data_IF_641091958854
#
_entry.id   IF_641091958854
#
_cell.length_a   1.000
_cell.length_b   1.000
_cell.length_c   1.000
_cell.angle_alpha   90.00
_cell.angle_beta   90.00
_cell.angle_gamma   90.00
#
_symmetry.space_group_name_H-M   'P 1'
#
loop_
_entity.id
_entity.type
_entity.pdbx_description
1 polymer ?
#
# COMPACT_ATOMS: atom_id res chain seq x y z
N UNK A 1 15.73 -28.33 -23.55
CA UNK A 1 15.21 -26.99 -24.34
C UNK A 1 15.72 -25.86 -23.45
N UNK A 2 16.49 -25.51 -22.53
CA UNK A 2 16.26 -24.85 -21.35
C UNK A 2 16.99 -23.25 -21.55
N UNK A 3 16.86 -22.75 -21.01
CA UNK A 3 17.30 -20.88 -21.59
C UNK A 3 16.34 -20.16 -21.07
N UNK A 4 16.12 -19.16 -20.48
CA UNK A 4 15.69 -17.31 -20.67
C UNK A 4 14.57 -17.48 -20.15
N UNK A 5 14.68 -16.78 -18.74
CA UNK A 5 13.32 -16.12 -18.49
C UNK A 5 13.52 -15.51 -16.81
N UNK A 6 14.88 -15.05 -16.30
CA UNK A 6 15.45 -14.58 -15.06
C UNK A 6 15.77 -12.86 -15.17
N UNK A 7 14.60 -12.44 -14.81
CA UNK A 7 14.59 -10.68 -14.99
C UNK A 7 14.10 -10.08 -13.49
N UNK A 8 14.58 -10.27 -12.47
CA UNK A 8 14.63 -9.49 -11.01
C UNK A 8 15.63 -9.72 -10.64
N UNK A 9 17.19 -9.15 -10.47
CA UNK A 9 17.83 -9.16 -9.58
C UNK A 9 17.68 -8.38 -8.26
N UNK A 10 17.86 -9.23 -6.98
CA UNK A 10 18.17 -8.31 -5.61
C UNK A 10 19.16 -7.07 -5.55
N UNK A 11 19.20 -5.71 -5.44
CA UNK A 11 20.75 -5.20 -5.16
C UNK A 11 20.95 -4.50 -4.23
N UNK A 12 22.59 -4.95 -4.59
CA UNK A 12 23.33 -4.82 -3.04
C UNK A 12 24.05 -3.21 -3.42
N UNK A 13 24.03 -2.46 -1.55
CA UNK A 13 24.01 -1.48 -1.61
C UNK A 13 26.29 -1.38 -1.30
N UNK A 14 26.51 -0.65 -2.45
CA UNK A 14 28.26 -0.52 -2.38
C UNK A 14 28.71 0.80 -1.32
N UNK A 15 29.50 0.78 -0.96
CA UNK A 15 29.82 2.34 0.24
C UNK A 15 30.58 3.05 -0.76
N UNK A 16 30.27 4.55 -0.55
CA UNK A 16 31.31 5.61 0.26
C UNK A 16 32.03 6.81 -1.13
N UNK A 17 31.44 7.55 -1.32
CA UNK A 17 32.37 9.09 -1.04
C UNK A 17 32.13 9.97 -0.63
N UNK A 18 32.48 10.81 0.32
CA UNK A 18 32.36 12.25 1.15
C UNK A 18 32.42 13.39 0.15
N UNK A 19 31.40 13.85 0.41
CA UNK A 19 31.24 15.39 -0.32
C UNK A 19 31.17 16.32 0.87
N UNK A 20 31.95 16.77 0.36
CA UNK A 20 32.17 18.40 1.37
C UNK A 20 30.82 19.20 1.73
N UNK A 21 30.59 19.99 3.06
CA UNK A 21 29.96 21.11 3.18
C UNK A 21 30.43 22.42 3.14
N UNK A 22 30.52 22.66 2.64
CA UNK A 22 30.79 24.49 2.64
C UNK A 22 29.70 25.64 3.42
N UNK A 23 30.41 26.32 4.33
CA UNK A 23 29.40 26.64 5.38
C UNK A 23 29.54 28.38 4.13
N UNK A 24 28.25 29.12 4.91
CA UNK A 24 28.52 30.37 4.36
C UNK A 24 27.68 31.28 6.03
N UNK A 25 28.14 32.21 6.47
CA UNK A 25 27.86 32.88 7.70
C UNK A 25 26.91 33.70 8.00
N UNK A 26 26.29 33.48 9.34
CA UNK A 26 25.72 34.84 9.77
C UNK A 26 25.15 36.20 9.59
N UNK A 27 23.34 35.97 9.44
CA UNK A 27 22.91 37.01 10.17
C UNK A 27 22.33 37.11 11.29
N UNK A 28 22.71 37.64 12.44
CA UNK A 28 21.52 37.77 13.69
C UNK A 28 20.62 39.01 13.52
N UNK A 29 19.60 38.86 14.06
CA UNK A 29 18.74 40.01 14.59
C UNK A 29 18.33 40.12 15.84
N UNK A 30 17.91 41.22 16.31
CA UNK A 30 17.90 41.37 18.09
C UNK A 30 16.16 41.19 18.32
N UNK A 31 16.37 40.93 19.64
CA UNK A 31 15.36 40.79 20.67
C UNK A 31 14.70 42.32 21.34
N UNK A 32 13.56 42.21 21.77
CA UNK A 32 12.97 43.11 22.39
C UNK A 32 12.36 42.94 23.48
N UNK A 33 11.97 43.21 24.58
CA UNK A 33 12.20 42.92 26.17
C UNK A 33 10.70 43.20 27.03
N UNK A 34 10.59 42.12 27.87
CA UNK A 34 9.51 42.11 29.10
C UNK A 34 7.81 41.35 28.45
N UNK A 35 7.35 40.91 29.45
CA UNK A 35 7.42 40.18 31.02
C UNK A 35 6.27 39.01 30.69
N UNK A 36 5.91 38.14 31.95
CA UNK A 36 6.60 37.80 32.97
C UNK A 36 6.15 36.31 32.77
N UNK A 37 7.24 35.50 33.84
CA UNK A 37 7.05 33.81 34.13
C UNK A 37 5.90 33.42 34.27
N UNK A 38 5.46 32.03 34.11
CA UNK A 38 4.72 30.93 34.65
C UNK A 38 5.92 29.46 34.77
N UNK A 39 5.97 29.45 36.15
CA UNK A 39 6.73 28.05 36.65
C UNK A 39 6.29 26.60 35.82
N UNK A 40 7.11 26.01 35.37
CA UNK A 40 7.17 24.65 35.14
C UNK A 40 7.60 23.94 33.90
N UNK A 41 8.60 23.39 33.50
CA UNK A 41 9.12 21.70 33.22
C UNK A 41 10.32 22.07 33.11
N UNK A 42 11.02 20.54 34.10
CA UNK A 42 12.37 21.06 33.91
C UNK A 42 12.94 20.26 32.42
N UNK A 43 13.55 20.96 31.83
CA UNK A 43 14.50 20.57 30.69
C UNK A 43 15.76 19.61 31.25
N UNK A 44 15.68 18.03 31.28
CA UNK A 44 16.49 17.42 31.37
C UNK A 44 17.41 17.76 30.06
N UNK A 45 18.77 17.76 30.73
CA UNK A 45 20.06 17.76 29.72
C UNK A 45 20.37 16.32 28.90
N UNK A 46 20.25 17.29 27.28
CA UNK A 46 21.39 16.14 26.90
C UNK A 46 22.48 16.28 26.95
N UNK A 47 22.14 14.72 27.62
CA UNK A 47 24.04 14.01 27.32
C UNK A 47 24.40 13.67 26.34
N UNK A 48 25.22 13.72 25.51
CA UNK A 48 25.57 13.03 23.49
C UNK A 48 25.64 11.81 23.63
N UNK A 49 24.61 11.48 22.65
CA UNK A 49 24.33 10.06 22.30
C UNK A 49 26.19 10.00 21.53
N UNK A 50 26.80 8.99 21.57
CA UNK A 50 28.12 8.67 20.79
C UNK A 50 27.00 7.40 20.07
N UNK A 51 27.57 8.31 18.86
CA UNK A 51 27.37 7.50 17.50
C UNK A 51 28.07 6.01 17.72
N UNK A 52 27.54 5.17 18.26
CA UNK A 52 28.04 3.82 17.82
C UNK A 52 27.90 3.36 16.66
N UNK A 53 28.85 3.30 15.30
CA UNK A 53 29.36 2.76 14.57
C UNK A 53 29.16 1.44 14.02
N UNK A 54 27.99 1.01 14.23
CA UNK A 54 26.87 -0.44 13.85
C UNK A 54 26.47 -0.49 12.70
N UNK A 55 26.96 -1.98 12.28
CA UNK A 55 26.07 -1.90 11.10
C UNK A 55 24.78 -2.03 11.28
N UNK A 56 23.70 -1.57 10.34
CA UNK A 56 22.55 -1.59 10.56
C UNK A 56 21.93 -2.85 10.75
N UNK A 57 20.64 -3.56 11.93
CA UNK A 57 20.19 -4.56 12.51
C UNK A 57 19.66 -5.47 10.95
N UNK A 58 20.51 -6.55 11.04
CA UNK A 58 19.48 -7.18 10.37
C UNK A 58 18.24 -7.54 10.54
N UNK A 59 17.48 -7.93 9.68
CA UNK A 59 16.25 -9.09 9.89
C UNK A 59 16.24 -9.99 10.84
N UNK A 60 17.27 -10.98 10.87
CA UNK A 60 17.69 -11.75 11.95
C UNK A 60 18.06 -11.56 13.04
N UNK A 61 18.24 -10.52 13.60
CA UNK A 61 18.82 -9.38 14.40
C UNK A 61 17.57 -8.96 15.12
N UNK A 62 16.53 -8.76 14.66
CA UNK A 62 15.54 -7.90 14.92
C UNK A 62 14.45 -9.03 15.02
N UNK A 63 14.46 -10.26 14.56
CA UNK A 63 13.54 -11.25 14.66
C UNK A 63 13.93 -12.47 16.03
N UNK A 64 14.81 -12.17 16.47
CA UNK A 64 15.43 -12.66 17.84
C UNK A 64 15.86 -14.45 17.88
N UNK A 65 15.52 -15.27 16.76
CA UNK A 65 14.98 -16.64 16.71
C UNK A 65 13.49 -16.73 16.58
N UNK A 66 12.76 -15.83 17.15
CA UNK A 66 11.37 -16.01 16.91
C UNK A 66 10.75 -16.10 15.81
N UNK A 67 11.10 -16.38 14.23
CA UNK A 67 10.91 -16.44 13.27
C UNK A 67 11.40 -17.75 12.65
N UNK A 68 11.14 -18.28 12.61
CA UNK A 68 11.95 -19.66 11.92
C UNK A 68 12.57 -19.82 10.77
N UNK A 69 13.95 -20.34 11.09
CA UNK A 69 15.49 -19.82 10.32
C UNK A 69 15.08 -19.94 8.89
N UNK A 70 14.27 -21.00 8.02
CA UNK A 70 13.94 -21.96 7.18
C UNK A 70 13.33 -20.35 6.21
N UNK A 71 12.63 -19.86 7.06
CA UNK A 71 11.60 -18.66 6.34
C UNK A 71 12.63 -17.20 6.31
N UNK A 72 13.38 -16.97 7.37
CA UNK A 72 14.20 -16.04 7.13
C UNK A 72 15.21 -16.46 6.14
N UNK A 73 15.96 -17.28 5.99
CA UNK A 73 16.71 -17.68 4.94
C UNK A 73 16.15 -17.68 3.54
N UNK A 74 14.70 -18.09 3.60
CA UNK A 74 14.37 -18.07 2.35
C UNK A 74 13.78 -16.51 2.35
N UNK A 75 13.40 -15.54 2.89
CA UNK A 75 13.98 -13.72 2.97
C UNK A 75 14.88 -13.07 2.21
N UNK A 76 15.74 -14.00 2.88
CA UNK A 76 17.01 -13.32 2.03
C UNK A 76 17.20 -13.80 0.86
N UNK A 77 16.95 -15.55 0.40
CA UNK A 77 17.27 -15.83 -0.90
C UNK A 77 16.09 -14.84 -1.81
N UNK A 78 14.96 -14.63 -1.19
CA UNK A 78 14.47 -13.26 -2.35
C UNK A 78 14.88 -12.39 -2.79
N UNK A 79 15.99 -11.90 -1.68
CA UNK A 79 16.51 -10.73 -1.98
C UNK A 79 15.85 -9.51 -0.42
N UNK A 80 14.84 -9.71 0.46
CA UNK A 80 14.56 -9.06 1.65
C UNK A 80 16.01 -9.16 2.55
N UNK A 81 17.70 -8.17 2.05
CA UNK A 81 18.52 -8.69 2.90
C UNK A 81 18.32 -7.97 4.05
N UNK A 82 17.97 -6.68 3.47
CA UNK A 82 17.67 -5.63 4.83
C UNK A 82 16.33 -4.90 4.93
N UNK A 83 16.40 -5.00 6.48
CA UNK A 83 14.91 -4.46 7.04
C UNK A 83 14.76 -2.83 6.29
N UNK A 84 13.71 -2.98 6.15
CA UNK A 84 12.98 -1.48 5.72
C UNK A 84 12.76 -0.66 7.42
N UNK A 85 12.44 0.85 7.29
CA UNK A 85 12.27 1.36 8.30
C UNK A 85 10.88 0.94 8.97
N UNK A 86 9.50 0.57 8.18
CA UNK A 86 8.29 -0.15 9.10
C UNK A 86 8.62 -1.36 9.49
N UNK A 87 9.72 -1.93 9.10
CA UNK A 87 10.23 -3.47 9.36
C UNK A 87 10.83 -3.63 10.90
N UNK A 88 11.69 -2.68 10.72
CA UNK A 88 12.90 -2.24 12.06
C UNK A 88 11.86 -1.90 13.13
N UNK A 89 10.94 -0.76 12.75
CA UNK A 89 9.95 0.10 13.75
C UNK A 89 8.85 -1.20 14.67
N UNK A 90 7.99 -2.00 13.62
CA UNK A 90 7.50 -2.57 13.67
C UNK A 90 7.33 -4.51 14.43
N UNK A 91 8.71 -4.88 13.76
CA UNK A 91 8.84 -6.15 14.10
C UNK A 91 9.03 -6.35 15.16
N UNK A 92 9.81 -5.61 16.18
CA UNK A 92 9.61 -5.85 17.83
C UNK A 92 8.26 -6.22 18.31
N UNK A 93 7.38 -5.26 18.26
CA UNK A 93 6.01 -4.46 18.60
C UNK A 93 5.16 -5.91 18.30
N UNK A 94 5.51 -6.38 16.67
CA UNK A 94 4.32 -7.39 16.38
C UNK A 94 4.89 -8.72 16.80
N UNK A 95 6.53 -8.99 17.45
CA UNK A 95 6.90 -10.25 17.64
C UNK A 95 6.76 -10.39 19.44
N UNK A 96 6.27 -9.30 20.12
CA UNK A 96 5.68 -8.75 21.23
C UNK A 96 4.33 -9.34 21.49
N UNK A 97 3.75 -9.83 20.95
CA UNK A 97 2.32 -10.28 20.94
C UNK A 97 1.29 -9.29 21.43
N UNK A 98 1.64 -7.92 21.10
CA UNK A 98 0.65 -6.93 21.30
C UNK A 98 -0.02 -6.90 20.03
N UNK A 99 -1.13 -6.27 20.09
CA UNK A 99 -2.17 -5.74 19.27
C UNK A 99 -1.53 -4.48 18.13
N UNK A 100 -2.06 -4.64 17.06
CA UNK A 100 -0.82 -3.32 16.40
C UNK A 100 -1.80 -2.63 15.26
N UNK A 101 -1.63 -1.11 15.25
CA UNK A 101 -1.84 -0.20 13.99
C UNK A 101 -0.67 -0.01 13.55
N UNK A 102 -0.46 0.07 12.26
CA UNK A 102 0.56 -0.30 11.48
C UNK A 102 0.61 0.68 10.27
N UNK A 103 0.74 1.63 10.42
CA UNK A 103 0.96 3.18 9.18
C UNK A 103 1.74 3.26 8.42
N UNK A 104 1.80 3.53 7.53
CA UNK A 104 3.38 3.49 6.39
C UNK A 104 2.65 3.95 5.05
N UNK A 105 3.57 4.30 4.35
CA UNK A 105 3.12 4.15 3.25
C UNK A 105 3.19 3.08 2.39
N UNK A 106 2.25 3.11 0.91
CA UNK A 106 2.46 2.34 0.41
C UNK A 106 4.04 1.58 -0.35
N UNK A 107 4.08 0.04 -0.52
CA UNK A 107 5.82 -0.29 -0.61
C UNK A 107 6.86 -0.05 0.33
N UNK A 108 6.09 0.05 1.69
CA UNK A 108 7.41 0.63 2.87
C UNK A 108 7.34 -1.09 3.39
N UNK A 109 7.03 -2.17 2.77
CA UNK A 109 7.35 -3.64 3.28
C UNK A 109 6.47 -4.02 4.50
N UNK A 110 5.39 -3.10 4.38
CA UNK A 110 4.01 -4.13 6.01
C UNK A 110 3.76 -5.21 5.57
N UNK A 111 3.77 -5.94 4.73
CA UNK A 111 3.28 -7.08 4.18
C UNK A 111 4.11 -7.79 5.07
N UNK A 112 5.54 -8.00 4.34
CA UNK A 112 6.58 -8.69 5.10
C UNK A 112 6.56 -8.74 6.68
N UNK A 113 6.46 -7.53 7.08
CA UNK A 113 6.15 -7.28 8.28
C UNK A 113 5.15 -8.26 9.32
N UNK A 114 4.13 -8.14 9.29
CA UNK A 114 3.12 -8.58 9.39
C UNK A 114 3.27 -10.57 8.96
N UNK A 115 3.44 -10.94 7.81
CA UNK A 115 4.10 -12.00 7.31
C UNK A 115 5.11 -13.13 8.27
N UNK A 116 6.12 -12.09 8.57
CA UNK A 116 7.33 -12.94 9.59
C UNK A 116 6.61 -12.97 10.97
N UNK A 117 5.71 -12.64 11.51
CA UNK A 117 4.87 -12.17 12.32
C UNK A 117 3.82 -14.02 12.55
N UNK A 118 3.11 -13.80 11.32
CA UNK A 118 2.18 -15.41 10.99
C UNK A 118 3.45 -16.42 11.10
N UNK A 119 4.24 -16.07 11.03
CA UNK A 119 5.61 -17.48 10.69
C UNK A 119 6.26 -18.06 11.92
N UNK A 120 6.06 -16.57 13.02
CA UNK A 120 6.72 -16.93 14.36
C UNK A 120 5.44 -17.52 15.03
N UNK A 121 4.58 -17.79 14.64
CA UNK A 121 3.37 -18.35 15.96
C UNK A 121 2.81 -19.64 15.12
N UNK A 122 2.45 -19.88 14.40
CA UNK A 122 1.91 -20.65 13.43
C UNK A 122 2.47 -21.64 13.48
N UNK A 123 1.52 -23.18 13.73
CA UNK A 123 2.28 -24.73 13.89
C UNK A 123 2.07 -25.02 12.24
N UNK A 124 3.22 -25.57 12.04
CA UNK A 124 3.05 -26.05 10.56
C UNK A 124 2.69 -27.54 10.58
N UNK A 125 2.40 -28.03 11.64
CA UNK A 125 2.14 -29.61 11.88
C UNK A 125 0.54 -29.80 12.06
N UNK A 126 -0.30 -28.51 12.03
CA UNK A 126 -1.80 -28.50 12.85
C UNK A 126 -2.40 -27.83 11.68
N UNK A 127 -3.22 -28.94 11.06
CA UNK A 127 -4.30 -28.62 9.85
C UNK A 127 -5.41 -27.72 10.54
N UNK A 128 -5.39 -26.30 10.51
CA UNK A 128 -6.14 -25.78 11.30
C UNK A 128 -6.07 -23.99 10.67
N UNK A 129 -7.17 -23.33 10.96
CA UNK A 129 -7.31 -21.81 9.88
C UNK A 129 -6.40 -21.10 11.73
N UNK A 130 -4.73 -20.73 11.24
CA UNK A 130 -4.38 -20.27 12.17
C UNK A 130 -3.98 -18.81 12.24
N UNK A 131 -3.84 -18.23 10.61
CA UNK A 131 -3.47 -17.15 10.68
C UNK A 131 -4.93 -16.45 9.45
N UNK A 132 -5.34 -15.18 9.76
CA UNK A 132 -6.35 -14.66 8.68
C UNK A 132 -5.61 -13.16 8.51
N UNK A 133 -5.92 -12.80 7.04
CA UNK A 133 -5.23 -11.81 6.02
C UNK A 133 -6.76 -11.55 5.86
N UNK A 134 -7.20 -10.22 6.49
CA UNK A 134 -8.39 -10.10 5.43
C UNK A 134 -8.01 -8.54 4.70
N UNK A 135 -8.69 -8.55 3.28
CA UNK A 135 -8.00 -7.78 2.15
C UNK A 135 -9.24 -7.09 1.59
N UNK A 136 -9.26 -5.48 0.98
CA UNK A 136 -10.21 -4.98 0.75
C UNK A 136 -10.17 -5.99 -0.91
N UNK A 137 -9.40 -6.12 -1.63
CA UNK A 137 -9.67 -6.16 -3.11
C UNK A 137 -8.68 -7.86 -3.46
N UNK A 138 -9.44 -8.56 -4.71
CA UNK A 138 -8.85 -9.67 -5.03
C UNK A 138 -7.32 -9.35 -5.37
N UNK A 139 -7.08 -8.04 -6.08
CA UNK A 139 -5.47 -8.11 -6.76
C UNK A 139 -5.00 -8.14 -5.15
N UNK A 140 -4.67 -7.36 -4.51
CA UNK A 140 -4.22 -7.46 -3.50
C UNK A 140 -3.94 -8.72 -2.27
N UNK A 141 -5.41 -9.57 -2.33
CA UNK A 141 -5.33 -10.81 -1.80
C UNK A 141 -4.33 -11.58 -2.46
N UNK A 142 -4.57 -11.91 -3.76
CA UNK A 142 -3.34 -12.99 -4.98
C UNK A 142 -1.83 -12.02 -4.22
N UNK A 143 -1.68 -10.91 -4.79
CA UNK A 143 0.12 -10.49 -3.68
C UNK A 143 0.10 -10.95 -2.41
N UNK A 144 -0.54 -10.68 -1.54
CA UNK A 144 -0.28 -11.07 -0.24
C UNK A 144 -0.55 -12.89 -0.23
N UNK A 145 -0.91 -13.55 -0.63
CA UNK A 145 -1.22 -15.12 -1.07
C UNK A 145 0.34 -15.58 -1.82
N UNK A 146 0.47 -14.23 -2.62
CA UNK A 146 2.00 -14.79 -3.09
C UNK A 146 3.62 -14.75 -2.86
N UNK A 147 3.14 -13.79 -1.62
CA UNK A 147 4.28 -13.37 -0.99
C UNK A 147 4.20 -14.13 0.23
N UNK A 148 3.13 -15.01 0.63
CA UNK A 148 3.00 -16.23 2.05
C UNK A 148 3.30 -17.29 1.06
N UNK A 149 3.04 -17.37 0.12
CA UNK A 149 3.55 -18.93 -1.12
C UNK A 149 4.93 -18.74 -0.95
N UNK A 150 5.90 -17.64 -1.18
CA UNK A 150 6.98 -17.47 -1.42
C UNK A 150 8.03 -17.50 -0.67
N UNK A 151 7.66 -17.07 0.64
CA UNK A 151 8.51 -17.14 1.76
C UNK A 151 7.77 -18.42 2.35
N UNK A 152 6.91 -19.26 2.89
CA UNK A 152 6.51 -20.54 2.96
C UNK A 152 7.55 -21.84 2.14
N UNK A 153 7.85 -21.30 0.75
CA UNK A 153 8.62 -22.63 -0.21
C UNK A 153 9.54 -22.85 0.28
N UNK A 154 9.29 -24.57 0.40
CA UNK A 154 10.33 -25.55 1.05
C UNK A 154 11.75 -25.23 -0.30
N UNK A 155 12.93 -24.66 1.02
CA UNK A 155 14.49 -24.73 0.49
C UNK A 155 15.07 -25.88 -0.17
N UNK A 156 15.27 -26.07 -1.64
CA UNK A 156 16.04 -27.23 -1.99
C UNK A 156 17.19 -27.26 -1.26
N UNK A 157 17.37 -28.68 -0.83
CA UNK A 157 18.25 -29.14 0.04
C UNK A 157 18.22 -29.50 2.12
N UNK A 158 16.70 -29.20 2.01
CA UNK A 158 16.76 -29.51 3.82
C UNK A 158 15.67 -31.04 3.42
N UNK A 159 16.02 -32.00 3.02
CA UNK A 159 15.11 -32.92 2.95
C UNK A 159 14.17 -33.41 4.37
N UNK A 160 14.50 -32.52 5.52
CA UNK A 160 14.18 -33.68 6.25
C UNK A 160 12.63 -33.27 7.05
N UNK A 161 11.83 -31.77 6.47
CA UNK A 161 11.15 -31.17 7.24
C UNK A 161 9.92 -31.33 6.24
N UNK A 162 8.66 -32.22 6.44
CA UNK A 162 7.53 -31.79 6.25
C UNK A 162 7.38 -30.52 7.04
N UNK A 163 7.31 -29.59 6.30
CA UNK A 163 7.12 -28.02 6.47
C UNK A 163 6.12 -27.28 5.26
N UNK A 164 4.92 -27.76 4.58
CA UNK A 164 4.14 -27.35 3.67
C UNK A 164 3.51 -26.62 4.50
N UNK A 165 3.57 -25.41 4.77
CA UNK A 165 2.03 -24.80 4.89
C UNK A 165 1.40 -24.17 3.75
N UNK A 166 0.31 -24.55 4.32
CA UNK A 166 -0.54 -24.56 2.97
C UNK A 166 -1.24 -23.35 3.31
N UNK A 167 -1.39 -22.74 1.92
CA UNK A 167 -2.11 -20.98 1.84
C UNK A 167 -3.12 -21.18 0.99
N UNK A 168 -4.22 -20.63 1.32
CA UNK A 168 -5.64 -20.46 0.92
C UNK A 168 -5.85 -19.12 0.58
N UNK A 169 -6.22 -18.75 -0.78
CA UNK A 169 -6.61 -17.54 -1.43
C UNK A 169 -8.38 -17.52 -1.38
N UNK A 170 -9.27 -16.92 -0.28
CA UNK A 170 -10.23 -16.71 -0.61
C UNK A 170 -10.90 -15.29 -1.40
N UNK A 171 -11.10 -15.36 -2.34
CA UNK A 171 -10.72 -14.06 -2.81
C UNK A 171 -12.38 -13.85 -3.76
N UNK A 172 -12.96 -12.68 -3.78
CA UNK A 172 -14.63 -12.53 -5.06
C UNK A 172 -13.89 -13.03 -6.36
N UNK A 173 -14.68 -13.69 -6.35
CA UNK A 173 -14.83 -14.09 -8.12
C UNK A 173 -14.75 -15.78 -8.49
N UNK A 174 -14.11 -16.03 -7.32
CA UNK A 174 -12.90 -17.21 -7.31
C UNK A 174 -14.36 -18.26 -7.11
N UNK A 175 -13.56 -19.94 -7.52
CA UNK A 175 -14.57 -21.09 -7.81
C UNK A 175 -14.75 -21.67 -5.85
N UNK A 176 -16.03 -20.73 -5.35
CA UNK A 176 -16.19 -21.05 -4.05
C UNK A 176 -16.23 -22.37 -3.69
N UNK A 177 -16.92 -23.56 -4.46
CA UNK A 177 -17.42 -24.74 -4.56
C UNK A 177 -16.17 -25.32 -4.12
N UNK A 178 -15.14 -25.05 -4.73
CA UNK A 178 -13.83 -26.17 -4.80
C UNK A 178 -13.14 -25.57 -3.68
N UNK A 179 -13.50 -24.42 -3.23
CA UNK A 179 -12.58 -24.07 -1.90
C UNK A 179 -13.29 -24.55 -0.59
N UNK A 180 -14.04 -24.42 -0.46
CA UNK A 180 -15.47 -25.36 0.34
C UNK A 180 -14.69 -27.07 0.80
N UNK A 181 -14.56 -27.59 -0.14
CA UNK A 181 -14.36 -29.00 -0.24
C UNK A 181 -12.65 -28.91 0.43
N UNK A 182 -12.46 -28.14 -0.15
CA UNK A 182 -10.60 -28.40 0.64
C UNK A 182 -10.89 -27.79 1.75
N UNK A 183 -11.18 -26.58 2.50
CA UNK A 183 -11.43 -26.50 3.70
C UNK A 183 -11.96 -27.52 4.44
N UNK A 184 -13.03 -28.43 3.79
CA UNK A 184 -13.28 -29.70 5.11
C UNK A 184 -12.62 -30.12 4.84
N UNK A 185 -11.36 -30.87 3.53
CA UNK A 185 -10.61 -31.84 3.90
C UNK A 185 -9.75 -31.70 4.44
N UNK A 186 -9.12 -30.33 4.27
CA UNK A 186 -7.39 -30.16 4.69
C UNK A 186 -7.24 -29.06 5.47
N UNK A 187 -7.77 -27.92 6.12
CA UNK A 187 -7.88 -26.80 6.38
C UNK A 187 -6.61 -26.15 6.14
N UNK A 188 -6.50 -25.33 5.73
CA UNK A 188 -5.00 -24.35 5.56
C UNK A 188 -4.74 -23.67 6.85
N UNK A 189 -3.36 -23.48 6.54
CA UNK A 189 -2.59 -22.60 8.21
C UNK A 189 -2.87 -21.10 8.02
N UNK A 190 -3.05 -20.45 6.79
CA UNK A 190 -2.99 -19.64 6.46
C UNK A 190 -3.87 -19.25 5.31
N UNK A 191 -5.11 -18.75 5.36
CA UNK A 191 -6.48 -17.73 4.69
C UNK A 191 -6.23 -16.24 4.60
N UNK A 192 -5.77 -16.04 3.03
CA UNK A 192 -5.88 -14.88 2.86
C UNK A 192 -7.46 -14.58 1.78
N UNK A 193 -8.27 -13.44 2.43
CA UNK A 193 -9.85 -13.31 1.91
C UNK A 193 -9.83 -11.97 1.78
N UNK A 194 -10.52 -11.79 0.50
CA UNK A 194 -11.89 -10.36 0.71
C UNK A 194 -12.55 -10.45 1.50
N UNK A 195 -12.89 -9.07 2.12
CA UNK A 195 -14.14 -9.23 3.52
C UNK A 195 -15.45 -10.12 2.92
N UNK A 196 -15.70 -9.89 1.72
CA UNK A 196 -17.34 -10.23 1.16
C UNK A 196 -16.69 -11.77 1.04
N UNK A 197 -16.02 -12.54 0.44
CA UNK A 197 -16.14 -14.11 0.60
C UNK A 197 -15.95 -14.74 1.76
N UNK A 198 -14.94 -13.62 2.53
CA UNK A 198 -14.68 -14.38 4.15
C UNK A 198 -16.46 -14.51 4.89
N UNK A 199 -16.86 -13.37 4.85
CA UNK A 199 -18.11 -13.42 5.35
C UNK A 199 -19.34 -14.66 4.83
N UNK A 200 -19.19 -14.27 3.52
CA UNK A 200 -19.89 -15.54 3.14
C UNK A 200 -19.92 -17.17 3.70
N UNK A 201 -18.22 -17.51 3.76
CA UNK A 201 -18.53 -18.96 4.00
C UNK A 201 -18.12 -18.60 5.80
N UNK A 202 -18.16 -17.80 6.42
CA UNK A 202 -18.54 -17.79 7.81
C UNK A 202 -20.25 -18.04 7.78
N UNK A 203 -21.14 -16.81 7.35
CA UNK A 203 -22.37 -17.29 7.27
C UNK A 203 -22.67 -18.91 7.02
N UNK A 204 -21.50 -19.58 6.20
CA UNK A 204 -22.52 -20.83 5.95
C UNK A 204 -21.70 -22.09 6.67
N UNK A 205 -20.77 -21.18 8.26
CA UNK A 205 -20.28 -22.10 8.93
C UNK A 205 -19.29 -23.20 8.02
N UNK A 206 -18.62 -22.97 7.12
CA UNK A 206 -18.02 -23.78 6.47
C UNK A 206 -16.48 -23.03 7.19
N UNK A 207 -16.08 -22.17 7.46
CA UNK A 207 -14.89 -21.53 7.54
C UNK A 207 -15.29 -21.55 9.23
N UNK A 208 -13.85 -22.00 9.93
CA UNK A 208 -14.47 -21.81 11.58
C UNK A 208 -13.01 -21.36 11.75
N UNK A 209 -13.04 -20.14 13.12
CA UNK A 209 -11.73 -19.24 13.37
C UNK A 209 -11.30 -19.43 14.90
N UNK A 210 -12.05 -20.69 15.45
CA UNK A 210 -11.83 -20.87 16.35
C UNK A 210 -9.89 -20.95 16.89
N UNK A 211 -9.44 -21.50 15.78
CA UNK A 211 -7.98 -21.24 15.81
C UNK A 211 -7.10 -20.00 15.58
N UNK A 212 -7.77 -19.48 15.30
CA UNK A 212 -6.97 -18.34 14.62
C UNK A 212 -6.13 -17.57 15.86
N UNK A 213 -5.43 -17.30 15.62
CA UNK A 213 -4.05 -16.89 16.54
C UNK A 213 -3.43 -15.13 16.12
N UNK A 214 -3.75 -15.17 14.78
CA UNK A 214 -3.19 -14.25 13.96
C UNK A 214 -4.22 -13.47 12.98
N UNK A 215 -5.07 -12.30 13.49
CA UNK A 215 -6.15 -11.65 12.36
C UNK A 215 -5.60 -10.30 11.89
N UNK A 216 -5.15 -10.23 10.60
CA UNK A 216 -4.34 -9.19 9.70
C UNK A 216 -5.89 -8.67 9.14
N UNK A 217 -5.80 -6.90 8.92
CA UNK A 217 -6.74 -6.14 8.34
C UNK A 217 -5.80 -4.92 7.66
N UNK A 218 -5.74 -5.36 6.00
CA UNK A 218 -4.81 -4.42 5.28
C UNK A 218 -5.66 -3.83 4.35
N UNK A 219 -4.95 -2.72 3.78
CA UNK A 219 -5.46 -1.22 3.15
C UNK A 219 -6.93 -0.95 4.23
N UNK A 220 -6.70 -0.88 5.40
CA UNK A 220 -8.05 0.02 6.40
C UNK A 220 -8.60 0.95 5.50
N UNK A 221 -7.86 2.15 5.15
CA UNK A 221 -8.35 3.22 5.05
C UNK A 221 -9.02 3.02 3.66
N UNK A 222 -9.37 2.27 2.64
CA UNK A 222 -9.64 1.37 1.70
C UNK A 222 -11.43 0.92 2.11
N UNK A 223 -10.96 -0.03 2.88
CA UNK A 223 -12.10 -0.60 3.58
C UNK A 223 -13.34 0.30 4.73
N UNK A 224 -12.59 1.51 5.20
CA UNK A 224 -13.75 2.60 5.06
C UNK A 224 -14.76 3.00 4.67
N UNK A 225 -13.72 2.93 2.85
CA UNK A 225 -14.61 4.17 1.91
C UNK A 225 -16.22 3.28 1.76
N UNK A 226 -16.48 2.31 2.39
CA UNK A 226 -17.85 1.40 2.31
C UNK A 226 -18.24 0.97 3.23
N UNK A 227 -19.78 1.56 3.78
CA UNK A 227 -19.67 1.09 4.67
C UNK A 227 -20.54 -0.25 4.79
N UNK A 228 -20.74 -1.06 3.58
CA UNK A 228 -21.14 -2.36 3.74
C UNK A 228 -20.06 -2.85 4.08
N UNK A 229 -18.79 -2.59 3.49
CA UNK A 229 -17.36 -3.48 4.26
C UNK A 229 -17.19 -3.02 5.33
N UNK A 230 -17.29 -1.99 5.93
CA UNK A 230 -17.00 -1.47 7.80
C UNK A 230 -18.10 -2.28 8.30
N UNK A 231 -19.37 -2.94 8.30
CA UNK A 231 -20.26 -3.16 8.56
C UNK A 231 -19.58 -4.74 8.99
N UNK A 232 -19.44 -5.28 7.65
CA UNK A 232 -18.80 -6.89 7.33
C UNK A 232 -17.89 -7.03 8.53
N UNK A 233 -16.67 -5.99 8.30
CA UNK A 233 -15.24 -6.26 9.14
C UNK A 233 -15.74 -5.62 10.97
N UNK A 234 -16.65 -4.88 10.94
CA UNK A 234 -17.03 -4.62 12.79
C UNK A 234 -17.79 -6.87 12.82
N UNK A 235 -18.66 -7.18 12.08
CA UNK A 235 -19.21 -8.14 12.15
C UNK A 235 -17.99 -9.33 12.68
N UNK A 236 -17.03 -9.51 12.03
CA UNK A 236 -16.00 -10.15 11.64
C UNK A 236 -15.17 -10.22 13.19
N UNK A 237 -14.74 -8.79 13.35
CA UNK A 237 -14.14 -8.64 15.05
C UNK A 237 -14.82 -8.72 15.65
N UNK A 238 -16.39 -8.84 15.84
CA UNK A 238 -16.85 -8.74 17.24
C UNK A 238 -17.61 -9.98 17.21
N UNK A 239 -18.01 -10.73 16.14
CA UNK A 239 -19.09 -11.49 16.24
C UNK A 239 -18.82 -12.90 16.07
N UNK A 240 -17.99 -13.12 15.12
CA UNK A 240 -17.12 -14.46 14.69
C UNK A 240 -15.58 -14.77 15.05
N UNK A 241 -14.93 -13.85 16.06
CA UNK A 241 -13.72 -14.04 16.38
C UNK A 241 -13.86 -13.45 17.97
N UNK A 242 -13.24 -13.87 18.93
CA UNK A 242 -12.98 -13.12 20.32
C UNK A 242 -11.56 -12.44 20.58
N UNK A 243 -11.79 -11.45 20.71
CA UNK A 243 -10.31 -10.38 21.28
C UNK A 243 -8.94 -11.28 21.83
N UNK A 244 -9.26 -11.89 22.77
CA UNK A 244 -8.53 -12.69 23.81
C UNK A 244 -8.04 -13.79 22.87
N UNK A 245 -8.26 -14.25 21.59
CA UNK A 245 -7.96 -15.57 21.60
C UNK A 245 -7.21 -15.34 20.16
N UNK A 246 -6.82 -13.96 19.83
CA UNK A 246 -5.54 -13.35 19.07
C UNK A 246 -4.95 -12.48 18.94
N UNK A 247 -3.83 -11.92 18.03
CA UNK A 247 -3.63 -10.55 18.51
C UNK A 247 -3.98 -9.94 16.80
N UNK A 248 -4.80 -8.86 16.80
CA UNK A 248 -4.83 -8.33 16.03
C UNK A 248 -4.18 -7.25 15.48
N UNK A 249 -4.13 -7.07 13.92
CA UNK A 249 -3.36 -6.00 13.78
C UNK A 249 -3.98 -4.94 12.35
N UNK A 250 -3.99 -4.13 12.67
CA UNK A 250 -4.21 -3.09 11.16
C UNK A 250 -3.20 -2.21 10.33
N UNK A 251 -2.90 -2.99 9.31
CA UNK A 251 -2.51 -2.33 8.23
C UNK A 251 -2.72 -1.51 6.97
N UNK A 252 -2.06 0.29 7.19
CA UNK A 252 -3.10 1.11 6.40
C UNK A 252 -1.82 2.10 5.97
N UNK A 253 -2.05 2.68 4.57
CA UNK A 253 -0.56 3.65 4.06
C UNK A 253 -1.25 5.24 4.97
N UNK A 254 -3.04 5.44 5.14
CA UNK A 254 -3.45 6.66 6.19
C UNK A 254 -4.29 6.01 7.29
N UNK A 255 -4.26 6.38 8.14
CA UNK A 255 -5.71 6.26 9.08
C UNK A 255 -6.53 7.69 8.95
N UNK A 256 -7.67 7.82 8.37
CA UNK A 256 -8.62 8.49 8.43
C UNK A 256 -8.85 9.52 9.85
N UNK A 257 -8.50 10.39 10.57
CA UNK A 257 -9.00 10.41 11.99
C UNK A 257 -7.80 9.79 12.92
N UNK A 258 -6.49 9.83 12.40
CA UNK A 258 -5.60 8.88 13.26
C UNK A 258 -6.38 8.65 14.99
N UNK A 259 -6.71 9.58 15.89
CA UNK A 259 -6.88 9.03 17.40
C UNK A 259 -8.28 8.72 17.34
N UNK A 260 -8.61 8.90 16.43
CA UNK A 260 -10.33 8.21 16.92
C UNK A 260 -10.21 6.85 16.08
N UNK A 261 -9.18 6.87 15.32
CA UNK A 261 -9.04 5.40 14.88
C UNK A 261 -9.36 4.41 15.92
N UNK A 262 -7.67 4.81 16.33
CA UNK A 262 -6.94 4.07 17.94
C UNK A 262 -8.28 3.50 18.96
N UNK A 263 -8.87 5.01 18.91
CA UNK A 263 -9.92 5.44 20.47
C UNK A 263 -10.99 4.23 19.70
N UNK A 264 -11.61 4.13 18.26
CA UNK A 264 -12.63 3.63 18.16
C UNK A 264 -12.30 1.94 17.62
N UNK A 265 -11.23 1.47 17.64
CA UNK A 265 -10.42 0.10 17.99
C UNK A 265 -10.47 -0.13 18.68
N UNK A 266 -10.27 0.46 20.29
CA UNK A 266 -10.20 -0.07 21.60
C UNK A 266 -11.59 -0.41 22.11
N UNK A 267 -12.57 1.04 22.10
CA UNK A 267 -13.98 0.85 22.47
C UNK A 267 -14.96 -0.08 21.91
N UNK A 268 -15.03 -0.47 20.54
CA UNK A 268 -15.29 -1.16 20.43
C UNK A 268 -14.91 -2.53 20.03
N UNK A 269 -13.87 -2.98 21.03
CA UNK A 269 -12.96 -4.18 20.96
C UNK A 269 -12.81 -4.62 20.04
N UNK A 270 -12.21 -4.44 18.91
CA UNK A 270 -11.24 -4.40 17.69
C UNK A 270 -10.20 -5.26 18.53
N UNK A 271 -10.05 -4.83 18.83
CA UNK A 271 -8.16 -4.41 19.72
C UNK A 271 -8.16 -4.13 21.04
N UNK A 272 -7.21 -5.19 21.47
CA UNK A 272 -6.80 -4.91 23.13
C UNK A 272 -6.54 -3.62 23.65
N UNK A 273 -6.56 -3.64 25.00
CA UNK A 273 -6.46 -1.93 25.65
C UNK A 273 -5.55 -1.57 25.11
N UNK A 274 -3.96 -2.26 25.31
CA UNK A 274 -2.31 -2.02 24.88
C UNK A 274 -1.94 -2.22 23.70
N UNK A 275 -3.15 -1.75 22.83
CA UNK A 275 -2.83 -1.48 21.48
C UNK A 275 -1.91 -0.72 21.17
N UNK A 276 -0.67 -1.09 20.20
CA UNK A 276 0.65 -0.09 19.73
C UNK A 276 0.21 0.09 18.56
N UNK A 277 0.44 1.57 18.02
CA UNK A 277 0.65 2.26 17.18
C UNK A 277 1.56 2.50 16.32
N UNK A 278 2.36 2.48 15.56
CA UNK A 278 3.28 2.49 14.86
C UNK A 278 3.25 3.08 12.96
N UNK A 279 3.85 4.20 13.70
CA UNK A 279 3.28 5.40 12.50
C UNK A 279 5.09 5.94 12.01
N UNK A 280 5.52 5.37 10.48
CA UNK A 280 6.44 5.61 10.31
C UNK A 280 6.62 6.51 9.01
N UNK A 281 7.47 7.35 9.35
CA UNK A 281 7.30 8.67 7.82
C UNK A 281 5.88 9.81 8.42
N UNK A 282 5.89 9.51 9.81
CA UNK A 282 4.90 10.64 10.15
C UNK A 282 4.98 12.51 9.64
N UNK A 283 6.24 12.52 9.49
CA UNK A 283 6.53 14.58 8.98
C UNK A 283 6.66 14.30 7.53
N UNK A 284 7.09 13.44 6.40
CA UNK A 284 6.78 13.15 5.27
C UNK A 284 5.93 12.53 4.60
N UNK A 285 4.78 11.69 4.02
CA UNK A 285 3.88 11.04 3.75
C UNK A 285 3.97 10.75 2.68
N UNK A 286 4.52 11.52 1.19
CA UNK A 286 5.14 11.29 0.38
C UNK A 286 6.60 11.17 -0.05
N UNK A 287 6.92 10.30 -1.05
CA UNK A 287 8.46 9.98 -1.12
C UNK A 287 8.98 11.67 -1.69
N UNK A 288 9.99 12.22 -1.48
CA UNK A 288 10.60 13.19 -1.91
C UNK A 288 10.82 13.04 -3.46
N UNK A 289 11.25 12.25 -3.73
CA UNK A 289 11.74 12.18 -5.82
C UNK A 289 10.34 12.42 -6.51
N UNK A 290 9.42 12.53 -5.91
CA UNK A 290 8.19 12.74 -6.66
C UNK A 290 7.94 14.36 -6.49
N UNK A 291 7.99 14.59 -7.94
CA UNK A 291 7.35 16.08 -8.05
C UNK A 291 6.01 16.82 -8.55
N UNK A 292 5.49 17.43 -8.00
CA UNK A 292 4.19 17.67 -7.97
C UNK A 292 3.96 18.73 -9.05
N UNK A 293 3.09 19.12 -9.95
CA UNK A 293 2.44 19.82 -10.62
C UNK A 293 0.69 20.00 -10.71
N UNK A 294 0.36 21.20 -11.06
CA UNK A 294 -1.12 21.51 -12.00
C UNK A 294 -1.25 21.99 -12.57
N UNK A 295 -2.24 21.76 -13.60
CA UNK A 295 -2.78 23.00 -14.96
C UNK A 295 -4.10 23.35 -14.15
N UNK A 296 -4.65 24.57 -14.58
CA UNK A 296 -5.87 24.86 -14.27
C UNK A 296 -6.22 25.03 -15.57
N UNK A 297 -7.26 24.15 -15.95
CA UNK A 297 -8.13 24.09 -17.23
C UNK A 297 -9.64 23.99 -16.83
N UNK A 298 -10.34 24.03 -17.67
CA UNK A 298 -11.68 23.92 -17.91
C UNK A 298 -12.11 22.78 -17.96
N UNK A 299 -13.49 21.67 -17.65
CA UNK A 299 -13.84 20.55 -17.80
C UNK A 299 -13.44 20.21 -19.06
N UNK A 300 -14.25 21.30 -20.34
CA UNK A 300 -14.36 21.09 -21.51
C UNK A 300 -12.74 21.24 -22.05
N UNK A 301 -11.69 21.75 -21.79
CA UNK A 301 -10.31 21.64 -21.73
C UNK A 301 -9.31 20.49 -21.68
N UNK A 302 -9.74 19.86 -20.46
CA UNK A 302 -9.53 18.90 -20.02
C UNK A 302 -8.45 17.95 -20.76
N UNK A 303 -9.20 17.22 -21.88
CA UNK A 303 -9.26 16.12 -22.68
C UNK A 303 -7.76 17.04 -23.70
N UNK A 304 -8.08 18.43 -24.10
CA UNK A 304 -6.78 18.78 -25.04
C UNK A 304 -5.41 19.14 -23.91
N UNK A 305 -5.82 19.33 -23.14
CA UNK A 305 -4.42 19.61 -21.89
C UNK A 305 -3.71 18.42 -21.21
N UNK A 306 -4.63 17.41 -21.31
CA UNK A 306 -3.96 16.05 -21.21
C UNK A 306 -3.16 15.37 -22.13
N UNK A 307 -3.57 15.59 -23.18
CA UNK A 307 -2.88 15.17 -24.71
C UNK A 307 -1.74 16.30 -24.75
N UNK A 308 -1.43 17.90 -24.59
CA UNK A 308 -0.39 18.46 -24.70
C UNK A 308 0.29 17.97 -23.59
N UNK A 309 -0.18 17.17 -22.42
CA UNK A 309 0.77 16.63 -21.25
C UNK A 309 1.73 15.88 -21.28
N UNK A 310 1.03 14.72 -22.42
CA UNK A 310 1.40 13.57 -22.33
C UNK A 310 2.43 13.50 -24.02
N UNK A 311 2.19 14.49 -24.31
CA UNK A 311 3.20 15.04 -25.84
C UNK A 311 4.54 15.96 -25.49
N UNK A 312 4.29 16.38 -24.16
CA UNK A 312 5.10 17.23 -23.88
C UNK A 312 6.08 16.55 -22.68
N UNK A 313 5.63 16.00 -21.70
CA UNK A 313 6.24 14.97 -20.59
C UNK A 313 6.65 13.95 -21.57
N UNK A 314 6.49 13.24 -22.38
CA UNK A 314 7.30 12.17 -22.81
C UNK A 314 7.27 11.02 -22.26
N UNK A 315 6.16 10.22 -21.88
CA UNK A 315 6.47 9.79 -20.20
C UNK A 315 7.11 8.38 -20.78
N UNK A 316 7.63 7.90 -20.27
CA UNK A 316 8.02 6.07 -20.42
C UNK A 316 7.08 5.36 -20.22
N UNK A 317 6.18 5.40 -19.38
CA UNK A 317 4.36 4.96 -18.83
C UNK A 317 4.34 5.82 -17.88
N UNK A 318 2.51 5.51 -17.60
CA UNK A 318 1.83 6.69 -16.90
C UNK A 318 0.65 6.10 -16.87
N UNK A 319 -0.09 6.67 -15.41
CA UNK A 319 -1.23 6.14 -15.05
C UNK A 319 -2.40 7.60 -14.83
N UNK A 320 -3.15 7.19 -15.41
CA UNK A 320 -4.20 8.69 -15.92
C UNK A 320 -5.11 8.13 -15.56
N UNK A 321 -5.39 8.65 -13.84
CA UNK A 321 -6.73 8.76 -13.29
C UNK A 321 -7.72 9.66 -13.51
N UNK A 322 -9.15 9.24 -13.51
CA UNK A 322 -10.09 9.52 -13.54
C UNK A 322 -11.41 9.08 -12.47
N UNK A 323 -11.98 9.92 -12.36
CA UNK A 323 -13.17 9.77 -11.28
C UNK A 323 -14.28 8.54 -11.53
N UNK A 324 -14.37 7.55 -11.00
CA UNK A 324 -15.53 6.83 -10.86
C UNK A 324 -16.86 7.37 -11.41
N UNK A 325 -17.84 6.83 -12.13
CA UNK A 325 -18.73 6.88 -12.39
C UNK A 325 -19.98 7.45 -10.90
N UNK A 326 -20.68 8.20 -11.44
CA UNK A 326 -21.85 8.13 -10.09
C UNK A 326 -22.71 7.67 -10.53
N UNK A 327 -23.25 6.87 -9.27
CA UNK A 327 -24.38 5.50 -9.22
C UNK A 327 -25.90 6.25 -10.23
N UNK A 328 -25.72 7.42 -10.28
CA UNK A 328 -26.91 7.98 -11.27
C UNK A 328 -26.49 7.79 -12.47
N UNK A 329 -25.56 7.87 -13.16
CA UNK A 329 -24.93 8.04 -14.33
C UNK A 329 -24.35 7.02 -15.32
N UNK A 330 -24.08 5.75 -13.80
CA UNK A 330 -24.42 4.29 -14.14
C UNK A 330 -26.35 4.35 -14.57
N UNK A 331 -26.61 4.25 -14.21
CA UNK A 331 -28.35 4.32 -14.54
C UNK A 331 -28.65 4.83 -15.82
N UNK A 332 -28.43 5.95 -15.83
CA UNK A 332 -28.63 6.30 -17.37
C UNK A 332 -27.86 6.15 -18.43
N UNK A 333 -27.25 5.23 -18.37
CA UNK A 333 -26.21 4.68 -19.31
C UNK A 333 -25.02 5.51 -20.41
N UNK A 334 -24.93 6.57 -19.33
CA UNK A 334 -23.90 7.34 -19.84
C UNK A 334 -22.57 6.55 -19.57
N UNK A 335 -21.67 6.96 -20.89
CA UNK A 335 -20.80 6.39 -21.12
C UNK A 335 -19.28 6.28 -19.71
N UNK A 336 -18.79 5.58 -19.65
CA UNK A 336 -17.58 5.75 -18.69
C UNK A 336 -16.66 6.75 -19.05
N UNK A 337 -15.84 8.18 -17.89
CA UNK A 337 -15.38 9.22 -18.00
C UNK A 337 -14.02 8.37 -18.60
N UNK A 338 -13.54 7.38 -18.11
CA UNK A 338 -12.34 6.32 -18.04
C UNK A 338 -12.21 5.70 -19.74
N UNK A 339 -13.80 5.63 -20.60
CA UNK A 339 -13.75 5.20 -22.04
C UNK A 339 -13.70 6.15 -23.02
N UNK A 340 -14.23 7.19 -22.37
CA UNK A 340 -14.08 8.79 -23.23
C UNK A 340 -12.62 8.89 -23.18
N UNK A 341 -11.81 8.90 -22.04
CA UNK A 341 -10.59 9.17 -22.36
C UNK A 341 -9.91 8.29 -23.07
N UNK A 342 -10.20 6.96 -22.75
CA UNK A 342 -9.62 6.14 -23.55
C UNK A 342 -9.76 6.05 -25.16
N UNK A 343 -10.93 6.28 -25.97
CA UNK A 343 -11.09 6.96 -26.81
C UNK A 343 -10.64 8.15 -27.54
N UNK A 344 -10.71 9.14 -27.20
CA UNK A 344 -9.81 9.94 -27.40
C UNK A 344 -8.51 9.79 -27.63
N UNK A 345 -7.88 9.29 -26.67
CA UNK A 345 -6.54 9.18 -26.85
C UNK A 345 -5.98 8.22 -28.38
N UNK A 346 -6.93 7.30 -27.90
CA UNK A 346 -6.68 6.53 -29.16
C UNK A 346 -6.46 7.01 -30.02
N UNK A 347 -7.79 8.18 -30.95
CA UNK A 347 -7.83 8.92 -31.67
C UNK A 347 -7.05 9.69 -31.91
N UNK A 348 -6.19 10.06 -31.26
CA UNK A 348 -5.39 11.61 -30.85
C UNK A 348 -3.65 11.53 -30.86
N UNK A 349 -3.75 10.17 -29.83
CA UNK A 349 -2.30 10.19 -29.46
C UNK A 349 -1.74 9.21 -30.31
N UNK A 350 -0.94 9.55 -31.48
CA UNK A 350 0.13 8.84 -32.06
C UNK A 350 1.28 8.69 -31.83
N UNK A 351 1.18 8.11 -30.95
CA UNK A 351 2.80 7.85 -29.82
C UNK A 351 2.80 6.08 -29.85
N UNK A 352 3.88 5.60 -29.54
CA UNK A 352 4.31 4.08 -29.65
C UNK A 352 3.92 3.51 -28.32
N UNK A 353 3.33 4.02 -27.97
CA UNK A 353 2.81 3.37 -26.21
C UNK A 353 1.68 3.26 -26.38
N UNK A 354 1.32 1.81 -26.33
CA UNK A 354 0.04 1.13 -25.90
C UNK A 354 -0.93 1.79 -24.72
N UNK A 355 -2.08 1.80 -24.96
CA UNK A 355 -3.19 2.55 -24.55
C UNK A 355 -4.03 1.32 -23.53
N UNK A 356 -3.87 1.46 -22.36
CA UNK A 356 -4.51 -0.10 -21.49
C UNK A 356 -5.96 0.56 -20.56
N UNK A 357 -7.00 -0.19 -20.58
CA UNK A 357 -7.91 0.53 -19.69
C UNK A 357 -7.93 -0.34 -18.68
N UNK A 358 -8.39 0.04 -17.28
CA UNK A 358 -8.65 -0.92 -16.36
C UNK A 358 -9.51 -0.11 -15.07
N UNK A 359 -11.38 -0.69 -15.06
CA UNK A 359 -12.26 -0.28 -14.77
C UNK A 359 -12.30 -1.29 -13.50
N UNK A 360 -13.43 -0.83 -12.95
CA UNK A 360 -14.13 -1.67 -11.45
C UNK A 360 -14.97 -2.45 -12.03
N UNK A 361 -15.98 -2.49 -13.07
CA UNK A 361 -16.79 -3.35 -13.37
C UNK A 361 -16.51 -4.11 -14.78
N UNK A 362 -15.19 -4.20 -15.10
CA UNK A 362 -14.40 -5.42 -15.94
C UNK A 362 -14.51 -7.02 -15.27
N UNK A 363 -14.81 -7.35 -16.08
CA UNK A 363 -14.84 -8.59 -16.09
C UNK A 363 -13.26 -9.34 -15.56
N UNK A 364 -13.77 -10.07 -14.47
CA UNK A 364 -12.19 -10.68 -14.34
C UNK A 364 -10.89 -10.96 -15.35
N UNK A 365 -11.69 -12.11 -15.86
CA UNK A 365 -10.40 -12.52 -17.17
C UNK A 365 -10.00 -11.11 -17.99
N UNK A 366 -10.91 -10.15 -18.08
CA UNK A 366 -10.67 -9.02 -18.93
C UNK A 366 -9.56 -7.93 -18.44
N UNK A 367 -9.47 -7.97 -16.75
CA UNK A 367 -8.89 -7.25 -15.84
C UNK A 367 -7.40 -7.95 -15.63
N UNK A 368 -7.56 -9.11 -15.51
CA UNK A 368 -6.40 -10.44 -15.77
C UNK A 368 -5.54 -9.57 -16.96
N UNK A 369 -6.16 -9.70 -17.68
CA UNK A 369 -5.41 -9.75 -19.12
C UNK A 369 -4.52 -8.26 -19.60
N UNK A 370 -5.29 -7.24 -19.08
CA UNK A 370 -5.46 -5.66 -18.73
C UNK A 370 -3.94 -5.90 -17.60
N UNK A 371 -3.90 -6.33 -16.64
CA UNK A 371 -2.89 -6.50 -15.69
C UNK A 371 -1.74 -7.05 -16.29
N UNK A 372 -1.63 -8.42 -17.18
CA UNK A 372 -0.51 -9.09 -17.71
C UNK A 372 -0.23 -7.89 -18.91
N UNK A 373 -0.48 -7.30 -19.54
CA UNK A 373 -0.08 -6.65 -20.68
C UNK A 373 0.52 -4.80 -19.94
N UNK A 374 0.12 -4.81 -19.44
CA UNK A 374 0.60 -3.94 -18.46
C UNK A 374 1.50 -3.72 -18.17
N UNK A 375 2.37 -5.35 -17.58
CA UNK A 375 3.47 -5.85 -16.82
C UNK A 375 4.28 -6.10 -18.29
N UNK A 376 4.06 -6.18 -19.00
CA UNK A 376 4.93 -6.64 -20.73
C UNK A 376 5.52 -5.11 -20.94
N UNK A 377 5.17 -4.07 -20.83
CA UNK A 377 5.74 -2.90 -21.51
C UNK A 377 5.54 -1.44 -20.55
N UNK A 378 5.81 -0.65 -21.16
CA UNK A 378 5.99 1.11 -21.14
C UNK A 378 4.58 1.02 -22.11
N UNK A 379 3.39 1.42 -21.04
CA UNK A 379 2.23 1.90 -21.22
C UNK A 379 1.31 2.76 -21.32
N UNK A 380 0.60 3.61 -21.22
CA UNK A 380 -0.31 4.29 -20.71
C UNK A 380 -1.74 3.70 -19.93
N UNK A 381 -1.71 3.92 -18.54
CA UNK A 381 -2.72 3.24 -18.02
C UNK A 381 -3.71 3.93 -17.97
N UNK A 382 -5.36 3.86 -18.19
CA UNK A 382 -6.64 4.70 -18.07
C UNK A 382 -7.15 4.21 -17.06
N UNK A 383 -7.13 4.91 -15.61
CA UNK A 383 -8.13 3.72 -14.59
C UNK A 383 -8.20 4.99 -13.51
N UNK A 384 -9.46 3.87 -12.86
CA UNK A 384 -10.43 4.72 -11.62
C UNK A 384 -9.08 4.22 -10.05
N UNK A 385 -9.61 5.20 -9.23
CA UNK A 385 -9.08 4.70 -7.72
C UNK A 385 -9.32 3.48 -7.23
N UNK A 386 -10.52 2.73 -7.53
CA UNK A 386 -11.00 1.21 -6.95
C UNK A 386 -10.24 0.35 -7.64
N UNK A 387 -9.87 0.65 -9.08
CA UNK A 387 -9.37 -0.53 -9.74
C UNK A 387 -8.15 -0.85 -9.79
N UNK A 388 -7.88 0.73 -9.40
CA UNK A 388 -5.70 1.11 -9.21
C UNK A 388 -5.42 0.21 -7.80
N UNK A 389 -6.53 0.37 -6.92
CA UNK A 389 -5.85 -0.10 -5.61
C UNK A 389 -5.83 -1.44 -5.25
N UNK A 390 -4.72 -2.00 -4.52
CA UNK A 390 -4.61 -3.24 -4.28
C UNK A 390 -3.67 -4.01 -5.48
N UNK A 391 -3.15 -3.39 -6.62
CA UNK A 391 -2.80 -4.03 -7.76
C UNK A 391 -1.03 -3.99 -7.56
N UNK A 392 -0.69 -4.74 -8.10
CA UNK A 392 0.83 -4.78 -8.63
C UNK A 392 0.68 -4.13 -10.00
N UNK A 393 0.69 -2.97 -10.31
CA UNK A 393 1.16 -2.15 -11.34
C UNK A 393 2.81 -2.10 -11.24
N UNK A 394 3.48 -2.62 -12.93
CA UNK A 394 4.80 -1.80 -12.73
C UNK A 394 5.09 -0.36 -12.21
N UNK A 395 6.13 -0.03 -12.04
CA UNK A 395 6.47 1.46 -11.32
C UNK A 395 6.41 2.08 -12.72
N UNK A 396 5.70 3.78 -12.55
CA UNK A 396 5.28 4.65 -13.75
C UNK A 396 6.35 5.79 -13.43
N UNK A 397 6.80 6.21 -14.26
CA UNK A 397 7.39 7.57 -14.19
C UNK A 397 6.04 8.67 -14.14
N UNK A 398 5.06 8.45 -14.36
CA UNK A 398 3.87 9.74 -14.74
C UNK A 398 2.77 9.32 -14.16
N UNK A 399 2.75 10.08 -13.41
CA UNK A 399 0.83 10.18 -12.51
C UNK A 399 0.39 11.36 -12.99
N UNK A 400 -0.62 10.90 -14.07
CA UNK A 400 -1.58 12.01 -14.46
C UNK A 400 -3.14 11.71 -13.78
N UNK A 401 -3.31 12.79 -13.01
CA UNK A 401 -4.99 13.36 -12.18
C UNK A 401 -5.32 14.18 -13.25
N UNK A 402 -6.57 13.26 -14.28
CA UNK A 402 -7.40 13.73 -15.07
C UNK A 402 -8.34 14.70 -14.38
N UNK A 403 -9.12 13.67 -13.23
CA UNK A 403 -9.98 14.05 -12.27
C UNK A 403 -9.19 14.36 -10.81
N UNK A 404 -8.89 15.29 -10.46
CA UNK A 404 -8.70 15.47 -9.14
C UNK A 404 -9.12 14.52 -8.17
N UNK A 405 -8.67 13.33 -7.41
CA UNK A 405 -8.92 12.73 -6.13
C UNK A 405 -10.02 13.86 -5.09
N UNK A 406 -10.72 12.44 -4.49
CA UNK A 406 -11.78 13.50 -3.49
C UNK A 406 -11.08 13.60 -2.24
N UNK A 407 -10.43 13.05 -1.99
CA UNK A 407 -9.03 12.94 -0.44
C UNK A 407 -7.90 12.74 -0.78
N UNK A 408 -7.33 13.64 0.40
CA UNK A 408 -5.72 13.72 0.41
C UNK A 408 -5.63 11.98 0.20
N UNK A 409 -6.29 11.41 1.38
CA UNK A 409 -5.30 10.22 1.11
C UNK A 409 -5.58 9.36 -0.13
N UNK A 410 -6.56 9.58 -1.02
CA UNK A 410 -6.99 9.03 -2.48
C UNK A 410 -5.32 9.54 -3.36
N UNK A 411 -5.35 11.28 -3.27
CA UNK A 411 -3.73 11.91 -3.80
C UNK A 411 -2.97 11.07 -3.34
N UNK A 412 -2.14 10.70 -2.31
CA UNK A 412 -1.19 9.77 -1.71
C UNK A 412 -1.21 8.48 -2.08
N UNK A 413 -2.18 7.62 -2.12
CA UNK A 413 -2.13 6.39 -3.21
C UNK A 413 -2.54 6.36 -4.76
N UNK A 414 -2.63 7.64 -5.46
CA UNK A 414 -2.27 7.76 -6.82
C UNK A 414 -0.72 7.98 -6.71
N UNK A 415 0.17 9.21 -5.86
CA UNK A 415 0.73 9.20 -5.80
C UNK A 415 2.27 8.29 -6.18
N UNK A 416 2.02 7.45 -4.84
CA UNK A 416 2.33 6.65 -4.76
C UNK A 416 2.33 5.36 -5.91
N UNK A 417 2.18 5.49 -6.58
CA UNK A 417 2.20 4.31 -8.03
C UNK A 417 3.47 5.20 -8.36
N UNK A 418 4.08 6.00 -8.38
CA UNK A 418 5.28 6.55 -9.01
C UNK A 418 6.03 6.36 -7.40
N UNK A 419 7.55 6.17 -8.09
CA UNK A 419 8.55 6.64 -7.18
C UNK A 419 8.65 5.73 -5.89
N UNK A 420 8.67 4.32 -6.19
CA UNK A 420 8.48 3.17 -5.42
C UNK A 420 10.11 2.92 -5.11
N UNK A 421 11.33 2.89 -6.05
CA UNK A 421 12.35 2.73 -5.90
C UNK A 421 13.29 3.83 -5.12
N UNK A 422 13.56 3.28 -3.56
CA UNK A 422 14.33 4.10 -3.03
C UNK A 422 15.68 4.03 -3.80
N UNK A 423 16.40 5.03 -4.35
CA UNK A 423 17.46 5.74 -4.39
C UNK A 423 17.09 5.54 -6.24
N UNK A 424 16.29 6.00 -7.00
CA UNK A 424 16.20 6.05 -8.08
C UNK A 424 16.69 7.63 -8.51
N UNK A 425 17.39 7.78 -9.45
CA UNK A 425 17.50 9.61 -10.05
C UNK A 425 16.75 9.48 -11.33
N UNK A 426 15.39 8.95 -11.11
CA UNK A 426 14.37 9.25 -12.11
C UNK A 426 13.39 10.16 -11.83
N UNK A 427 13.42 11.39 -12.14
CA UNK A 427 12.00 12.10 -11.44
C UNK A 427 10.78 11.99 -12.16
N UNK A 428 10.29 11.41 -11.24
CA UNK A 428 9.07 10.88 -10.73
C UNK A 428 7.87 12.18 -10.51
N UNK A 429 6.76 12.13 -11.54
CA UNK A 429 6.27 13.34 -12.06
C UNK A 429 4.43 13.08 -11.36
N UNK A 430 3.70 13.58 -11.08
CA UNK A 430 2.37 13.84 -10.16
C UNK A 430 1.89 14.98 -10.99
N UNK A 431 1.07 15.23 -11.83
CA UNK A 431 0.03 16.46 -12.48
C UNK A 431 -1.41 16.66 -12.68
N UNK A 432 -1.49 17.27 -11.83
CA UNK A 432 -3.39 17.28 -11.48
C UNK A 432 -4.03 18.54 -12.47
N UNK A 433 -4.78 17.82 -13.01
CA UNK A 433 -5.66 18.84 -14.26
C UNK A 433 -6.67 19.17 -13.06
N UNK A 434 -6.87 20.44 -12.58
CA UNK A 434 -7.81 21.00 -12.13
C UNK A 434 -8.58 22.09 -12.58
N UNK A 435 -10.11 22.31 -12.07
CA UNK A 435 -10.80 23.40 -12.14
C UNK A 435 -10.40 24.58 -11.56
N UNK A 436 -10.38 25.76 -11.84
CA UNK A 436 -10.06 26.97 -10.57
C UNK A 436 -11.06 26.63 -9.79
N UNK A 437 -12.33 26.41 -9.56
CA UNK A 437 -12.72 26.15 -8.01
C UNK A 437 -11.90 24.84 -7.45
N UNK A 438 -11.29 24.12 -7.69
CA UNK A 438 -10.39 22.55 -7.37
C UNK A 438 -9.42 23.03 -6.87
N UNK A 439 -8.25 24.74 -6.80
CA UNK A 439 -7.76 24.83 -5.98
C UNK A 439 -7.41 24.75 -4.50
N UNK A 440 -8.15 25.07 -3.85
CA UNK A 440 -8.65 24.64 -2.71
C UNK A 440 -8.39 23.47 -2.04
N UNK A 441 -9.06 22.71 -2.83
CA UNK A 441 -9.29 21.26 -2.38
C UNK A 441 -7.74 20.99 -2.81
N UNK A 442 -7.05 20.84 -3.74
CA UNK A 442 -5.75 21.02 -3.90
C UNK A 442 -4.90 21.02 -2.85
N UNK A 443 -5.15 22.41 -2.16
CA UNK A 443 -4.27 23.43 -1.42
C UNK A 443 -4.54 22.75 0.05
N UNK A 444 -5.52 22.03 0.36
CA UNK A 444 -6.02 21.24 1.44
C UNK A 444 -5.18 20.34 1.63
N UNK A 445 -4.73 19.68 0.07
CA UNK A 445 -4.09 18.26 -0.09
C UNK A 445 -2.57 18.16 0.30
N UNK A 446 -1.84 19.57 -0.02
CA UNK A 446 -0.81 20.13 0.45
C UNK A 446 -0.11 20.09 1.97
N UNK A 447 -1.33 21.15 1.93
CA UNK A 447 -1.30 21.16 3.66
C UNK A 447 -1.31 19.80 4.47
N UNK A 448 -2.21 19.11 4.38
CA UNK A 448 -2.27 17.66 4.90
C UNK A 448 -1.49 16.39 4.69
N UNK A 449 -0.84 16.49 3.65
CA UNK A 449 0.86 15.51 3.21
C UNK A 449 1.50 15.92 2.69
N UNK A 450 2.05 17.53 3.22
CA UNK A 450 3.02 18.28 3.65
C UNK A 450 3.46 18.51 2.42
N UNK A 451 3.61 18.49 1.11
CA UNK A 451 4.11 18.40 -0.56
C UNK A 451 3.95 20.12 -0.98
N UNK A 452 4.23 20.22 -2.06
CA UNK A 452 4.45 21.51 -2.93
C UNK A 452 3.66 21.83 -3.72
N UNK A 453 2.96 21.70 -4.85
CA UNK A 453 2.60 21.55 -6.16
C UNK A 453 3.39 23.13 -6.70
N UNK A 454 4.10 22.56 -8.05
CA UNK A 454 4.39 23.89 -9.14
C UNK A 454 3.36 23.71 -9.99
N UNK A 455 2.44 25.79 -10.44
CA UNK A 455 1.88 26.03 -11.35
C UNK A 455 1.97 25.68 -12.63
N UNK A 456 1.60 24.89 -13.69
CA UNK A 456 2.40 24.78 -14.70
C UNK A 456 1.29 25.49 -15.79
N UNK A 457 1.48 26.60 -16.44
CA UNK A 457 1.27 27.81 -17.37
C UNK A 457 0.80 27.46 -18.49
N UNK A 458 -0.35 27.28 -18.97
CA UNK A 458 -0.08 26.35 -20.63
C UNK A 458 -0.48 27.29 -20.82
N UNK A 459 0.45 27.63 -22.03
CA UNK A 459 0.30 28.93 -23.45
C UNK A 459 -1.25 28.25 -24.21
N UNK A 460 -1.93 29.21 -23.98
CA UNK A 460 -3.64 28.89 -24.75
C UNK A 460 -3.52 28.04 -26.14
N UNK A 461 -3.91 26.85 -25.80
CA UNK A 461 -3.92 26.15 -27.20
C UNK A 461 -5.03 26.96 -28.15
N UNK A 462 -4.14 27.47 -29.05
CA UNK A 462 -5.22 28.25 -30.18
C UNK A 462 -5.06 27.09 -31.02
#
# INVERSE_FOLDING_TARGET
>A
MVSSLVGTRPWVAVPGHPIAALRRPGIIPLRPPGLPRHRGCLAARSSGVSTATGSPPTLRDICQGRVPEHILKRAEDIGFTLPTEVQRQSLPVLLSGKDCVLQAQTGSGKTLAYMLLIFSVINFQRSAVQALIVVPTRELGMQVARVARMLAAKLTGFETVKSTCAIMALLDGGMLKRHKSWLKAEPPEIVVATIGSLCQMLEKHVLKLEAIQVLVVDEVDFMFNSSKQVQSLRKLLTSYSTIDARQTIFASASIPQHNRFLYDCVQQKWTKKDVVHVHVNAVEPLPSCLSHRYVICRKHERLGSLLFLLQSDTPKSGIIFVNDQSEKSKRTGDLPSTLLVLEFLKACFNESLEIHLLEEDMNYNARATSLSEVRQGSCILVATDIAGRGVDLPETTHIYNFDLPKTAVDYLHRAGRAGRRPFSDDTCVVTSLISPEERFVLQRFENELMFNCEELQMMSLQ
#
